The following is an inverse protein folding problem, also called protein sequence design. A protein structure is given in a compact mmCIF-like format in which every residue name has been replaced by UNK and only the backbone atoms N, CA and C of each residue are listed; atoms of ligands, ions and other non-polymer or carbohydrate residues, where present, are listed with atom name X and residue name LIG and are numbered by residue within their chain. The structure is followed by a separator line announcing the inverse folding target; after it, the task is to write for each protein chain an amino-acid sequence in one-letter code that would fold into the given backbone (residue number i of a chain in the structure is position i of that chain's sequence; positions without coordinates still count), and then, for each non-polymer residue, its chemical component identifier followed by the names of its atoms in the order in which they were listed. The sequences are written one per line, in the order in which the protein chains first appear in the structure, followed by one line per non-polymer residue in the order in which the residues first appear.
data_IF_591494540987
#
_entry.id   IF_591494540987
#
_cell.length_a   1.000
_cell.length_b   1.000
_cell.length_c   1.000
_cell.angle_alpha   90.00
_cell.angle_beta   90.00
_cell.angle_gamma   90.00
#
_symmetry.space_group_name_H-M   'P 1'
#
loop_
_entity.id
_entity.type
_entity.pdbx_description
1 polymer ?
#
# COMPACT_ATOMS: atom_id res chain seq x y z
N UNK A 1 0.46 -39.70 -43.69
CA UNK A 1 1.79 -38.89 -43.96
C UNK A 1 1.65 -37.68 -43.84
N UNK A 2 1.61 -37.42 -42.36
CA UNK A 2 1.35 -36.26 -41.74
C UNK A 2 1.54 -36.07 -40.06
N UNK A 3 2.66 -37.14 -39.94
CA UNK A 3 3.16 -37.11 -38.24
C UNK A 3 5.24 -36.71 -38.76
N UNK A 4 5.24 -36.88 -39.98
CA UNK A 4 6.91 -36.61 -40.23
C UNK A 4 7.40 -35.22 -40.46
N UNK A 5 6.18 -34.36 -41.19
CA UNK A 5 6.49 -32.91 -41.61
C UNK A 5 6.22 -31.93 -40.29
N UNK A 6 5.56 -32.16 -39.13
CA UNK A 6 5.43 -31.95 -37.92
C UNK A 6 6.84 -31.66 -36.96
N UNK A 7 7.16 -32.90 -37.13
CA UNK A 7 8.24 -32.66 -36.09
C UNK A 7 10.24 -32.02 -36.81
N UNK A 8 10.29 -32.16 -37.97
CA UNK A 8 10.93 -31.28 -38.94
C UNK A 8 10.99 -29.45 -38.40
N UNK A 9 10.19 -29.29 -38.90
CA UNK A 9 9.02 -27.85 -38.46
C UNK A 9 9.47 -27.43 -36.97
N UNK A 10 9.62 -28.36 -36.10
CA UNK A 10 9.44 -27.75 -34.67
C UNK A 10 11.42 -27.49 -34.39
N UNK A 11 12.16 -28.68 -34.62
CA UNK A 11 13.79 -28.15 -34.36
C UNK A 11 14.39 -27.17 -35.34
N UNK A 12 13.93 -26.77 -36.43
CA UNK A 12 13.88 -25.85 -36.90
C UNK A 12 13.80 -24.35 -36.37
N UNK A 13 12.40 -24.08 -35.91
CA UNK A 13 12.76 -23.16 -34.69
C UNK A 13 13.29 -23.01 -33.44
N UNK A 14 13.85 -24.21 -33.13
CA UNK A 14 14.59 -24.58 -31.68
C UNK A 14 15.75 -23.83 -31.95
N UNK A 15 16.75 -24.28 -33.16
CA UNK A 15 17.89 -23.79 -33.81
C UNK A 15 17.88 -22.11 -33.46
N UNK A 16 17.03 -21.84 -34.10
CA UNK A 16 16.63 -20.15 -34.69
C UNK A 16 16.21 -19.52 -33.14
N UNK A 17 16.22 -19.80 -32.42
CA UNK A 17 16.14 -19.53 -30.91
C UNK A 17 17.31 -19.50 -30.37
N UNK A 18 17.99 -20.33 -30.16
CA UNK A 18 19.20 -20.45 -29.64
C UNK A 18 20.05 -19.38 -30.08
N UNK A 19 19.80 -19.25 -31.39
CA UNK A 19 20.76 -17.70 -31.99
C UNK A 19 20.29 -16.65 -31.83
N UNK A 20 19.48 -16.15 -31.75
CA UNK A 20 18.68 -15.35 -30.99
C UNK A 20 19.20 -14.70 -29.59
N UNK A 21 19.00 -15.68 -28.77
CA UNK A 21 19.90 -15.62 -26.98
C UNK A 21 20.73 -15.77 -27.03
N UNK A 22 21.65 -16.14 -27.84
CA UNK A 22 22.93 -15.76 -27.90
C UNK A 22 23.85 -14.72 -28.47
N UNK A 23 22.77 -13.51 -29.30
CA UNK A 23 22.94 -12.37 -29.74
C UNK A 23 22.36 -11.50 -28.72
N UNK A 24 21.07 -11.38 -28.21
CA UNK A 24 20.85 -10.41 -26.92
C UNK A 24 21.81 -10.97 -25.62
N UNK A 25 22.52 -11.63 -25.59
CA UNK A 25 23.79 -11.67 -24.24
C UNK A 25 24.55 -11.33 -24.62
N UNK A 26 25.42 -11.39 -26.04
CA UNK A 26 26.67 -10.71 -25.87
C UNK A 26 25.99 -8.93 -26.13
N UNK A 27 24.60 -8.63 -26.77
CA UNK A 27 24.56 -6.93 -26.88
C UNK A 27 24.41 -6.78 -25.46
N UNK A 28 24.30 -7.02 -24.12
CA UNK A 28 23.81 -7.20 -22.63
C UNK A 28 25.10 -7.14 -22.34
N UNK A 29 26.28 -7.87 -22.79
CA UNK A 29 27.56 -7.55 -21.72
C UNK A 29 28.32 -6.34 -22.27
N UNK A 30 28.28 -6.16 -23.62
CA UNK A 30 28.38 -4.52 -24.15
C UNK A 30 28.26 -3.57 -23.35
N UNK A 31 26.89 -3.40 -22.71
CA UNK A 31 25.83 -2.54 -22.39
C UNK A 31 26.10 -2.35 -21.19
N UNK A 32 26.73 -3.38 -19.87
CA UNK A 32 27.18 -3.31 -19.02
C UNK A 32 28.40 -2.69 -18.83
N UNK A 33 29.34 -2.76 -19.73
CA UNK A 33 30.77 -2.24 -19.93
C UNK A 33 30.99 -1.01 -19.98
N UNK A 34 29.86 -0.49 -20.90
CA UNK A 34 30.21 0.83 -21.01
C UNK A 34 29.71 1.91 -20.12
N UNK A 35 28.56 1.13 -18.78
CA UNK A 35 28.07 1.46 -18.09
C UNK A 35 29.02 1.75 -17.03
N UNK A 36 29.38 0.70 -17.02
CA UNK A 36 30.82 0.53 -15.71
C UNK A 36 32.04 2.01 -15.93
N UNK A 37 32.17 1.61 -17.06
CA UNK A 37 33.45 3.10 -17.51
C UNK A 37 32.40 3.96 -17.68
N UNK A 38 31.81 4.27 -17.26
CA UNK A 38 30.86 5.94 -17.28
C UNK A 38 31.16 6.44 -15.78
N UNK A 39 30.56 4.95 -15.14
CA UNK A 39 30.35 5.34 -13.59
C UNK A 39 31.72 5.74 -12.90
N UNK A 40 32.68 4.88 -13.17
CA UNK A 40 33.81 4.53 -12.84
C UNK A 40 34.86 6.77 -12.91
N UNK A 41 34.33 6.96 -14.06
CA UNK A 41 34.86 8.47 -14.25
C UNK A 41 34.23 9.19 -13.81
N UNK A 42 32.70 9.37 -12.98
CA UNK A 42 31.85 10.26 -13.01
C UNK A 42 32.40 10.23 -11.45
N UNK A 43 32.85 9.27 -11.11
CA UNK A 43 33.51 8.82 -9.43
C UNK A 43 34.74 9.75 -9.46
N UNK A 44 35.74 9.33 -9.77
CA UNK A 44 36.76 10.23 -9.76
C UNK A 44 36.46 11.85 -9.58
N UNK A 45 35.78 12.18 -10.81
CA UNK A 45 35.69 13.71 -10.81
C UNK A 45 35.13 13.51 -9.80
N UNK A 46 34.01 13.36 -9.21
CA UNK A 46 33.38 13.64 -7.72
C UNK A 46 33.92 14.17 -6.57
N UNK A 47 35.05 13.05 -6.46
CA UNK A 47 36.00 13.12 -5.52
C UNK A 47 36.79 14.42 -5.52
N UNK A 48 37.55 14.36 -6.78
CA UNK A 48 38.38 15.95 -6.90
C UNK A 48 37.52 17.18 -6.60
N UNK A 49 36.13 16.95 -6.68
CA UNK A 49 35.19 18.70 -6.55
C UNK A 49 34.91 18.18 -4.93
N UNK A 50 34.52 16.95 -4.22
CA UNK A 50 34.95 17.71 -2.69
C UNK A 50 35.71 18.00 -1.71
N UNK A 51 36.99 17.57 -2.50
CA UNK A 51 38.35 17.74 -1.67
C UNK A 51 38.38 19.17 -2.31
N UNK A 52 37.85 19.90 -2.96
CA UNK A 52 37.76 21.27 -3.05
C UNK A 52 36.74 21.97 -2.35
N UNK A 53 36.10 21.28 -2.28
CA UNK A 53 34.86 22.27 -1.17
C UNK A 53 34.97 22.08 0.32
N UNK A 54 35.65 21.15 0.57
CA UNK A 54 36.50 20.96 2.15
C UNK A 54 36.97 22.10 2.98
N UNK A 55 37.70 22.70 2.04
CA UNK A 55 38.37 24.09 2.32
C UNK A 55 37.57 24.77 2.03
N UNK A 56 36.04 25.12 0.93
CA UNK A 56 35.66 26.23 1.14
C UNK A 56 34.65 26.68 2.11
N UNK A 57 34.32 25.37 2.76
CA UNK A 57 33.32 25.52 3.65
C UNK A 57 33.72 25.71 5.18
N UNK A 58 34.89 26.09 5.73
CA UNK A 58 35.39 26.35 6.88
C UNK A 58 35.60 27.48 7.20
N UNK A 59 35.23 29.14 6.07
CA UNK A 59 34.95 30.52 6.30
C UNK A 59 34.24 31.08 5.61
N UNK A 60 32.56 30.27 5.23
CA UNK A 60 31.28 31.16 4.65
C UNK A 60 30.46 31.57 6.00
N UNK A 61 30.42 32.37 6.70
CA UNK A 61 29.84 32.63 7.15
C UNK A 61 28.70 33.86 7.28
N UNK A 62 29.53 34.50 6.05
CA UNK A 62 29.01 36.45 5.55
C UNK A 62 29.74 35.84 4.17
N UNK A 63 30.74 34.73 3.56
CA UNK A 63 31.18 35.53 2.21
C UNK A 63 30.59 34.30 1.03
N UNK A 64 29.08 33.59 1.26
CA UNK A 64 28.50 32.65 0.80
C UNK A 64 27.77 33.16 -0.41
N UNK A 65 27.24 34.44 0.26
CA UNK A 65 26.12 35.48 -1.08
C UNK A 65 26.58 35.46 -2.09
N UNK A 66 28.01 36.61 -1.86
CA UNK A 66 29.28 37.11 -2.69
C UNK A 66 29.66 36.18 -3.37
N UNK A 67 29.77 35.10 -3.21
CA UNK A 67 30.33 33.62 -3.59
C UNK A 67 29.68 33.05 -4.54
N UNK A 68 28.23 33.00 -4.30
CA UNK A 68 27.34 32.65 -5.26
C UNK A 68 26.82 33.17 -6.50
N UNK A 69 27.18 34.79 -6.10
CA UNK A 69 27.32 36.27 -6.79
C UNK A 69 28.08 36.02 -7.46
N UNK A 70 29.18 36.03 -7.51
CA UNK A 70 30.37 35.80 -8.64
C UNK A 70 30.70 34.68 -9.17
N UNK A 71 30.05 33.58 -8.55
CA UNK A 71 30.00 32.28 -9.48
C UNK A 71 28.94 32.14 -10.58
N UNK A 72 28.07 32.82 -10.09
CA UNK A 72 26.66 33.40 -11.11
C UNK A 72 27.66 34.33 -12.53
N UNK A 73 28.48 35.35 -11.36
CA UNK A 73 28.90 36.16 -12.95
C UNK A 73 30.42 35.80 -13.93
N UNK A 74 30.89 35.00 -12.98
CA UNK A 74 32.29 34.57 -13.37
C UNK A 74 31.88 33.39 -14.44
N UNK A 75 31.31 32.41 -13.52
CA UNK A 75 31.51 31.21 -14.34
C UNK A 75 29.50 30.65 -14.71
N UNK A 76 29.01 31.32 -15.31
CA UNK A 76 27.43 31.24 -15.61
C UNK A 76 27.27 29.61 -15.62
N UNK A 77 27.94 28.79 -16.69
CA UNK A 77 27.52 27.44 -16.62
C UNK A 77 28.09 26.43 -15.50
N UNK A 78 28.87 27.05 -14.63
CA UNK A 78 29.30 26.12 -13.48
C UNK A 78 27.63 26.37 -12.24
N UNK A 79 27.51 27.88 -12.53
CA UNK A 79 26.43 28.18 -11.59
C UNK A 79 25.23 27.32 -11.77
N UNK A 80 24.50 27.76 -13.28
CA UNK A 80 23.12 26.74 -13.59
C UNK A 80 23.57 25.58 -13.38
N UNK A 81 24.47 24.74 -13.41
CA UNK A 81 24.70 22.90 -13.61
C UNK A 81 24.88 22.79 -11.88
N UNK A 82 25.11 23.65 -11.13
CA UNK A 82 24.68 23.06 -9.64
C UNK A 82 23.55 23.71 -9.29
N UNK A 83 22.59 24.58 -10.07
CA UNK A 83 21.68 24.77 -9.02
C UNK A 83 20.54 23.42 -9.96
N UNK A 84 20.36 23.20 -11.15
CA UNK A 84 19.98 22.23 -11.82
C UNK A 84 20.25 20.81 -11.64
N UNK A 85 21.27 20.55 -10.20
CA UNK A 85 21.62 19.39 -9.82
C UNK A 85 20.65 19.14 -8.82
N UNK A 86 20.45 20.08 -7.93
CA UNK A 86 19.78 20.46 -6.82
C UNK A 86 18.44 20.67 -7.15
N UNK A 87 17.85 21.21 -7.88
CA UNK A 87 16.76 21.99 -8.20
C UNK A 87 15.89 20.50 -9.28
N UNK A 88 16.23 19.77 -10.16
CA UNK A 88 16.03 18.54 -10.43
C UNK A 88 15.23 17.68 -9.62
N UNK A 89 16.28 16.84 -9.08
CA UNK A 89 15.57 16.08 -7.84
C UNK A 89 14.75 16.46 -6.59
N UNK A 90 14.79 17.64 -6.08
CA UNK A 90 13.15 18.17 -5.32
C UNK A 90 12.33 18.50 -6.53
N UNK A 91 12.37 18.36 -7.56
CA UNK A 91 11.25 18.92 -8.59
C UNK A 91 10.73 16.98 -8.73
N UNK A 92 11.46 16.16 -8.91
CA UNK A 92 11.20 14.88 -9.54
C UNK A 92 10.33 14.22 -7.85
N UNK A 93 10.97 14.48 -6.84
CA UNK A 93 10.85 13.62 -5.68
C UNK A 93 9.15 14.77 -4.86
N UNK A 94 9.17 15.73 -5.98
CA UNK A 94 7.44 16.89 -5.68
C UNK A 94 6.86 15.97 -6.16
N UNK A 95 7.51 15.58 -7.92
CA UNK A 95 6.58 14.92 -9.27
C UNK A 95 6.09 13.70 -8.78
N UNK A 96 6.97 12.80 -7.90
CA UNK A 96 6.86 11.30 -7.35
C UNK A 96 5.51 11.40 -6.30
N UNK A 97 4.75 12.05 -6.09
CA UNK A 97 4.00 12.22 -4.32
C UNK A 97 2.81 11.83 -4.77
N UNK A 98 2.59 10.38 -5.99
CA UNK A 98 1.08 10.24 -6.32
C UNK A 98 1.15 8.60 -5.33
N UNK A 99 1.61 8.71 -4.54
CA UNK A 99 0.65 7.28 -3.61
C UNK A 99 -0.59 6.94 -3.28
N UNK A 100 -1.04 6.14 -4.01
CA UNK A 100 -2.39 5.99 -3.33
C UNK A 100 -2.50 5.15 -2.50
N UNK A 101 -2.04 5.64 -1.27
CA UNK A 101 -2.09 5.11 0.24
C UNK A 101 -3.53 5.25 0.47
N UNK A 102 -4.20 3.69 0.18
CA UNK A 102 -5.54 3.78 0.47
C UNK A 102 -4.76 3.24 2.00
N UNK A 103 -5.90 3.90 2.64
CA UNK A 103 -5.81 3.92 4.40
C UNK A 103 -6.41 2.14 4.01
N UNK A 104 -5.47 1.55 4.83
CA UNK A 104 -5.62 0.13 4.99
C UNK A 104 -7.53 0.18 5.78
N UNK A 105 -8.40 0.26 5.22
CA UNK A 105 -9.73 -0.10 5.72
C UNK A 105 -9.37 -1.42 6.84
N UNK A 106 -10.61 -1.40 7.63
CA UNK A 106 -10.80 -3.07 8.13
C UNK A 106 -10.84 -4.02 7.47
N UNK A 107 -9.79 -4.80 8.00
CA UNK A 107 -9.41 -6.05 7.56
C UNK A 107 -11.00 -6.89 7.80
N UNK A 108 -11.93 -6.86 6.67
CA UNK A 108 -13.07 -7.99 7.24
C UNK A 108 -12.38 -9.51 6.91
N UNK A 109 -12.74 -10.11 8.47
CA UNK A 109 -12.26 -11.42 8.05
C UNK A 109 -13.09 -12.22 6.97
N UNK A 110 -12.95 -13.19 6.60
CA UNK A 110 -13.40 -14.02 5.30
C UNK A 110 -14.64 -14.87 6.75
N UNK A 111 -15.57 -14.59 6.91
CA UNK A 111 -16.31 -15.47 7.83
C UNK A 111 -17.37 -15.97 6.98
N UNK A 112 -17.38 -17.03 7.33
CA UNK A 112 -18.00 -19.12 6.74
C UNK A 112 -19.64 -18.88 8.41
N UNK A 113 -20.53 -18.82 7.31
CA UNK A 113 -21.90 -19.71 8.01
C UNK A 113 -21.24 -21.02 9.17
N UNK A 114 -21.94 -20.73 9.75
CA UNK A 114 -21.62 -22.29 11.24
C UNK A 114 -20.45 -22.15 11.46
N UNK A 115 -19.37 -21.16 11.66
CA UNK A 115 -18.42 -21.26 12.51
C UNK A 115 -19.04 -20.17 13.62
N UNK A 116 -17.92 -20.25 14.98
CA UNK A 116 -17.81 -19.64 15.82
C UNK A 116 -16.73 -17.86 15.94
N UNK A 117 -17.30 -17.33 16.66
CA UNK A 117 -16.33 -15.93 16.42
C UNK A 117 -17.44 -14.96 17.47
N UNK A 118 -16.28 -13.98 18.07
CA UNK A 118 -16.64 -13.27 19.02
C UNK A 118 -16.94 -11.72 18.46
N UNK A 119 -17.84 -11.34 19.39
CA UNK A 119 -18.18 -10.01 18.85
C UNK A 119 -16.91 -8.72 19.52
N UNK A 120 -16.37 -8.00 18.32
CA UNK A 120 -15.58 -6.60 19.01
C UNK A 120 -16.16 -5.59 18.49
N UNK A 121 -16.07 -4.48 19.11
CA UNK A 121 -15.97 -3.34 18.49
C UNK A 121 -14.92 -2.65 18.08
N UNK A 122 -15.25 -2.87 16.34
CA UNK A 122 -14.17 -2.28 15.60
C UNK A 122 -13.34 -0.85 15.60
N UNK A 123 -14.00 -0.18 15.94
CA UNK A 123 -14.79 1.48 15.74
C UNK A 123 -14.62 2.09 17.18
N UNK A 124 -14.06 0.78 18.74
CA UNK A 124 -13.56 1.67 19.57
C UNK A 124 -12.38 0.66 20.33
N UNK A 125 -11.37 1.30 21.39
CA UNK A 125 -10.24 0.92 21.63
C UNK A 125 -10.70 0.39 22.93
N UNK A 126 -11.97 1.07 23.71
CA UNK A 126 -12.51 0.95 25.06
C UNK A 126 -13.00 -0.38 25.55
N UNK A 127 -12.69 -1.68 26.29
CA UNK A 127 -13.08 -2.64 26.63
C UNK A 127 -14.00 -3.07 27.07
N UNK A 128 -14.99 -1.25 27.63
CA UNK A 128 -16.20 -1.41 27.86
C UNK A 128 -17.50 -0.99 26.87
N UNK A 129 -16.87 -0.89 25.82
CA UNK A 129 -17.36 -0.23 24.70
C UNK A 129 -18.42 -1.64 24.13
N UNK A 130 -19.69 -1.50 23.57
CA UNK A 130 -20.71 -2.43 23.65
C UNK A 130 -20.82 -2.78 22.16
N UNK A 131 -21.03 -3.98 21.33
CA UNK A 131 -21.36 -4.02 19.93
C UNK A 131 -23.00 -4.49 19.71
N UNK A 132 -23.55 -3.54 18.87
CA UNK A 132 -24.98 -3.76 18.68
C UNK A 132 -25.53 -4.34 17.65
N UNK A 133 -26.80 -5.44 17.53
CA UNK A 133 -27.37 -6.12 17.42
C UNK A 133 -29.16 -5.70 16.83
N UNK A 134 -29.07 -5.62 15.71
CA UNK A 134 -30.58 -5.28 14.83
C UNK A 134 -31.35 -6.59 14.69
N UNK A 135 -32.70 -6.10 14.19
CA UNK A 135 -33.50 -7.42 13.87
C UNK A 135 -33.41 -7.30 12.43
N UNK A 136 -32.53 -6.52 11.58
CA UNK A 136 -32.58 -6.30 10.55
C UNK A 136 -31.94 -5.28 10.06
N UNK A 137 -30.83 -6.28 9.00
CA UNK A 137 -29.65 -5.41 8.64
C UNK A 137 -29.33 -4.27 8.34
N UNK A 138 -30.41 -3.61 7.36
CA UNK A 138 -30.11 -2.23 6.93
C UNK A 138 -30.38 -0.89 8.23
N UNK A 139 -31.07 -2.01 9.20
CA UNK A 139 -31.47 -1.02 10.51
C UNK A 139 -30.16 -0.27 11.11
N UNK A 140 -28.79 -0.91 11.53
CA UNK A 140 -27.55 -0.48 11.60
C UNK A 140 -27.61 1.09 11.55
N UNK A 141 -27.96 1.32 10.00
CA UNK A 141 -27.26 2.88 9.70
C UNK A 141 -28.00 3.55 9.64
N UNK A 142 -29.65 3.17 9.87
CA UNK A 142 -30.67 4.53 10.29
C UNK A 142 -30.95 4.63 11.57
N UNK A 143 -30.59 4.18 12.41
CA UNK A 143 -30.33 4.25 13.74
C UNK A 143 -30.17 5.28 14.46
N UNK A 144 -31.10 5.99 14.97
CA UNK A 144 -30.43 7.55 15.91
C UNK A 144 -30.61 6.78 17.29
N UNK A 145 -29.46 6.98 18.26
CA UNK A 145 -29.59 6.78 19.75
C UNK A 145 -30.30 7.54 20.42
N UNK A 146 -30.68 8.93 20.06
CA UNK A 146 -31.74 9.63 20.32
C UNK A 146 -33.02 9.73 20.62
N UNK A 147 -33.88 9.00 19.55
CA UNK A 147 -35.68 8.93 19.40
C UNK A 147 -35.65 7.18 19.80
N UNK A 148 -35.29 6.40 19.55
CA UNK A 148 -35.34 5.20 20.12
C UNK A 148 -35.84 4.74 21.80
N UNK A 149 -37.24 4.70 21.95
CA UNK A 149 -37.76 4.67 23.56
C UNK A 149 -37.23 3.26 23.61
N UNK A 150 -36.12 2.27 23.32
CA UNK A 150 -35.69 1.06 23.39
C UNK A 150 -34.66 0.46 23.74
N UNK A 151 -33.97 1.55 24.08
CA UNK A 151 -32.96 1.77 24.93
C UNK A 151 -32.63 0.23 26.33
N UNK A 152 -33.46 -0.45 26.34
CA UNK A 152 -33.74 -1.11 27.28
C UNK A 152 -33.79 -2.76 26.59
N UNK A 153 -33.54 -2.97 25.50
CA UNK A 153 -33.65 -4.21 24.74
C UNK A 153 -32.59 -4.85 25.01
N UNK A 154 -32.88 -6.19 25.85
CA UNK A 154 -31.64 -6.91 26.81
C UNK A 154 -30.66 -7.66 26.16
N UNK A 155 -30.62 -7.46 24.47
CA UNK A 155 -30.12 -8.24 23.77
C UNK A 155 -29.53 -6.89 22.94
N UNK A 156 -29.81 -5.77 22.78
CA UNK A 156 -29.88 -4.87 21.65
C UNK A 156 -28.38 -4.44 21.59
N UNK A 157 -27.51 -4.64 22.97
CA UNK A 157 -26.29 -4.39 22.84
C UNK A 157 -25.17 -5.19 23.56
N UNK A 158 -24.51 -5.94 22.89
CA UNK A 158 -23.85 -6.81 23.57
C UNK A 158 -22.12 -6.75 23.94
N UNK A 159 -21.91 -6.97 25.52
CA UNK A 159 -20.38 -6.51 25.68
C UNK A 159 -19.67 -7.14 24.44
N UNK A 160 -18.51 -6.94 24.20
CA UNK A 160 -17.32 -7.12 23.78
C UNK A 160 -16.95 -8.36 23.88
N UNK A 161 -16.28 -9.73 23.28
CA UNK A 161 -15.84 -10.58 23.33
C UNK A 161 -17.18 -11.91 23.90
N UNK A 162 -18.14 -11.10 23.50
CA UNK A 162 -19.20 -12.31 23.40
C UNK A 162 -19.22 -13.23 22.11
N UNK A 163 -18.93 -14.93 22.77
CA UNK A 163 -19.19 -15.54 21.99
C UNK A 163 -20.55 -16.09 21.04
N UNK A 164 -20.26 -15.97 20.08
CA UNK A 164 -21.54 -16.33 18.40
C UNK A 164 -21.54 -17.10 17.55
N UNK A 165 -22.29 -17.06 17.17
CA UNK A 165 -22.64 -18.55 16.06
C UNK A 165 -22.87 -17.75 14.85
N UNK A 166 -22.11 -17.14 13.34
CA UNK A 166 -22.51 -16.77 12.33
C UNK A 166 -23.29 -17.71 11.81
N UNK A 167 -24.46 -17.17 11.29
CA UNK A 167 -25.59 -17.96 10.45
C UNK A 167 -25.84 -17.34 9.16
N UNK A 168 -25.95 -16.58 8.66
CA UNK A 168 -25.86 -15.84 7.40
C UNK A 168 -25.67 -14.05 7.17
N UNK A 169 -25.19 -13.93 6.14
CA UNK A 169 -24.65 -12.80 5.54
C UNK A 169 -25.55 -12.14 5.05
N UNK A 170 -25.17 -10.70 4.92
CA UNK A 170 -26.21 -10.02 3.63
C UNK A 170 -25.26 -8.80 3.25
N UNK A 171 -25.27 -8.50 1.95
CA UNK A 171 -24.48 -7.63 1.41
C UNK A 171 -24.95 -6.61 1.46
N UNK A 172 -24.65 -5.31 1.22
CA UNK A 172 -24.72 -4.02 1.59
C UNK A 172 -23.16 -3.05 1.09
N UNK A 173 -23.32 -1.82 0.53
CA UNK A 173 -22.39 -0.81 0.28
C UNK A 173 -20.99 -1.15 -0.62
N UNK A 174 -21.54 -2.46 -1.31
CA UNK A 174 -20.40 -3.06 -2.49
C UNK A 174 -19.49 -4.12 -1.28
N UNK A 175 -19.99 -4.65 -0.15
CA UNK A 175 -19.24 -5.61 0.56
C UNK A 175 -20.42 -6.85 0.60
N UNK A 176 -19.93 -7.83 0.24
CA UNK A 176 -21.21 -9.08 0.67
C UNK A 176 -20.92 -9.64 1.59
N UNK A 177 -20.67 -9.22 2.84
CA UNK A 177 -20.38 -9.81 4.31
C UNK A 177 -20.71 -8.45 5.06
N UNK A 178 -21.14 -7.27 4.40
CA UNK A 178 -21.47 -6.15 5.28
C UNK A 178 -21.94 -6.14 6.72
N UNK A 179 -23.10 -7.19 6.48
CA UNK A 179 -23.50 -6.96 7.65
C UNK A 179 -23.81 -9.17 8.01
N UNK A 180 -24.02 -9.45 9.03
CA UNK A 180 -23.84 -11.01 9.92
C UNK A 180 -25.17 -11.06 10.21
N UNK A 181 -25.72 -12.26 9.98
CA UNK A 181 -26.65 -12.77 10.97
C UNK A 181 -25.92 -13.62 12.11
N UNK A 182 -26.27 -13.31 13.39
CA UNK A 182 -25.41 -14.15 14.84
C UNK A 182 -26.38 -14.56 15.20
N UNK A 183 -26.02 -15.79 15.77
CA UNK A 183 -26.68 -16.37 17.05
C UNK A 183 -25.90 -16.30 18.21
N UNK A 184 -26.23 -15.70 19.21
CA UNK A 184 -25.35 -15.56 20.82
C UNK A 184 -25.40 -17.26 21.41
N UNK A 185 -24.12 -16.71 21.80
CA UNK A 185 -23.79 -18.53 22.09
C UNK A 185 -23.66 -18.76 23.57
N UNK A 186 -24.19 -17.31 24.53
CA UNK A 186 -22.98 -17.15 25.63
C UNK A 186 -24.35 -15.92 26.20
N UNK A 187 -24.39 -15.90 27.49
CA UNK A 187 -25.43 -14.99 28.47
C UNK A 187 -26.64 -14.85 28.80
N UNK A 188 -27.09 -13.77 29.06
CA UNK A 188 -28.58 -13.38 29.12
C UNK A 188 -29.24 -13.54 27.68
N UNK A 189 -28.45 -13.40 26.68
CA UNK A 189 -28.97 -13.20 25.17
C UNK A 189 -29.16 -14.86 24.55
N UNK A 190 -28.66 -15.86 25.22
CA UNK A 190 -28.02 -16.99 24.72
C UNK A 190 -29.35 -17.90 23.99
N UNK A 191 -28.90 -17.58 22.51
CA UNK A 191 -30.08 -18.65 21.40
C UNK A 191 -30.78 -17.47 20.63
N UNK A 192 -30.62 -15.72 21.11
CA UNK A 192 -31.53 -14.57 20.38
C UNK A 192 -30.25 -15.03 18.88
N UNK A 193 -31.32 -14.62 18.02
CA UNK A 193 -30.59 -14.37 17.13
C UNK A 193 -30.92 -12.71 16.24
N UNK A 194 -29.82 -12.07 15.84
CA UNK A 194 -29.96 -10.86 15.15
C UNK A 194 -29.06 -10.47 14.27
N UNK A 195 -28.56 -9.28 13.70
CA UNK A 195 -27.94 -8.67 12.55
C UNK A 195 -26.83 -7.37 13.42
N UNK A 196 -25.36 -7.98 13.09
CA UNK A 196 -24.22 -7.09 13.07
C UNK A 196 -23.82 -6.46 12.24
N UNK A 197 -22.98 -6.12 12.63
CA UNK A 197 -21.90 -5.59 11.15
C UNK A 197 -20.60 -6.62 11.29
N UNK A 198 -20.50 -6.39 10.19
CA UNK A 198 -19.50 -8.04 9.91
C UNK A 198 -18.05 -7.62 10.25
N UNK A 199 -17.69 -6.05 10.18
CA UNK A 199 -16.24 -5.64 10.59
C UNK A 199 -16.41 -5.85 12.24
N UNK A 200 -17.72 -6.20 13.26
CA UNK A 200 -17.64 -6.24 14.20
C UNK A 200 -17.75 -7.77 14.99
N UNK A 201 -17.44 -8.86 13.42
CA UNK A 201 -17.46 -10.17 14.20
C UNK A 201 -16.10 -10.57 13.98
N UNK A 202 -15.27 -10.99 14.82
CA UNK A 202 -13.62 -11.80 14.61
C UNK A 202 -13.54 -13.44 15.20
#
# INVERSE_FOLDING_TARGET
MSNEENAKNTEENVNSVEEIVKNVEESVKDVVQDVEETVSKTVDKAEELTSKAGDAAKNAGGNLVSSILSLKENNPKLFYGLLAVVTVPVLVIMMSGGGSNTVSGPKIKDLVAGQKYVLKSSNSYDPSATVRLVAVPGALAAYDDSEESDRNGVCQHLAQGTPITALDFSAAYGQAKAFVKVQVDDGPCKGTTAWALGIDVQ
#
